data_IF_008332515357
#
_entry.id   IF_008332515357
#
_cell.length_a   1.000
_cell.length_b   1.000
_cell.length_c   1.000
_cell.angle_alpha   90.00
_cell.angle_beta   90.00
_cell.angle_gamma   90.00
#
_symmetry.space_group_name_H-M   'P 1'
#
loop_
_entity.id
_entity.type
_entity.pdbx_description
1 polymer ?
#
# COMPACT_ATOMS: atom_id res chain seq x y z
N UNK A 1 -35.23 -1.15 -28.16
CA UNK A 1 -35.31 -1.05 -30.13
C UNK A 1 -37.01 -1.24 -30.92
N UNK A 2 -37.01 -2.70 -30.20
CA UNK A 2 -38.44 -2.80 -31.12
C UNK A 2 -39.60 -2.60 -30.55
N UNK A 3 -39.71 -2.03 -29.32
CA UNK A 3 -40.48 -1.37 -28.81
C UNK A 3 -40.31 -0.05 -29.09
N UNK A 4 -39.79 1.20 -29.37
CA UNK A 4 -39.50 2.16 -29.80
C UNK A 4 -39.94 2.55 -31.12
N UNK A 5 -39.62 1.10 -32.10
CA UNK A 5 -40.56 1.20 -33.09
C UNK A 5 -42.00 1.26 -33.40
N UNK A 6 -42.12 0.35 -32.02
CA UNK A 6 -43.77 -0.02 -31.80
C UNK A 6 -44.76 1.87 -31.86
N UNK A 7 -43.40 2.27 -30.56
CA UNK A 7 -44.32 3.61 -30.37
C UNK A 7 -44.48 4.88 -31.28
N UNK A 8 -43.88 4.56 -32.37
CA UNK A 8 -43.35 5.75 -33.41
C UNK A 8 -43.88 5.14 -34.44
N UNK A 9 -44.31 4.20 -34.50
CA UNK A 9 -45.08 3.19 -36.11
C UNK A 9 -46.02 2.78 -36.07
N UNK A 10 -46.95 3.20 -34.97
CA UNK A 10 -48.01 1.96 -34.33
C UNK A 10 -48.53 1.24 -35.37
N UNK A 11 -49.30 1.57 -36.62
CA UNK A 11 -49.66 1.22 -37.60
C UNK A 11 -49.26 0.32 -38.96
N UNK A 12 -47.76 0.37 -39.11
CA UNK A 12 -46.60 -0.13 -39.09
C UNK A 12 -46.45 -1.89 -38.15
N UNK A 13 -46.22 -1.82 -37.06
CA UNK A 13 -45.53 -2.52 -36.07
C UNK A 13 -47.06 -3.71 -35.84
N UNK A 14 -48.08 -3.10 -36.05
CA UNK A 14 -49.43 -4.35 -35.97
C UNK A 14 -49.56 -4.86 -37.14
N UNK A 15 -48.91 -4.94 -38.21
CA UNK A 15 -48.56 -5.77 -39.22
C UNK A 15 -48.26 -7.51 -38.79
N UNK A 16 -49.26 -8.38 -39.45
CA UNK A 16 -49.14 -9.49 -38.98
C UNK A 16 -47.87 -9.74 -38.70
N UNK A 17 -47.27 -10.35 -37.52
CA UNK A 17 -45.95 -10.91 -37.78
C UNK A 17 -44.47 -10.15 -37.61
N UNK A 18 -44.92 -8.95 -37.75
CA UNK A 18 -43.65 -7.68 -37.89
C UNK A 18 -42.64 -7.76 -36.66
N UNK A 19 -43.51 -7.68 -35.64
CA UNK A 19 -42.86 -7.06 -34.09
C UNK A 19 -42.21 -8.55 -33.79
N UNK A 20 -42.50 -9.56 -34.15
CA UNK A 20 -42.19 -11.01 -33.60
C UNK A 20 -40.69 -10.92 -34.96
N UNK A 21 -41.11 -11.09 -36.57
CA UNK A 21 -39.72 -10.79 -37.04
C UNK A 21 -38.63 -10.22 -37.13
N UNK A 22 -39.51 -9.12 -36.41
CA UNK A 22 -38.25 -7.93 -35.72
C UNK A 22 -37.19 -8.72 -34.66
N UNK A 23 -37.75 -9.25 -33.61
CA UNK A 23 -37.17 -9.68 -32.72
C UNK A 23 -36.15 -10.68 -32.69
N UNK A 24 -36.64 -11.85 -33.73
CA UNK A 24 -36.08 -12.70 -34.21
C UNK A 24 -34.75 -12.63 -35.38
N UNK A 25 -35.59 -11.55 -36.32
CA UNK A 25 -34.23 -11.35 -37.00
C UNK A 25 -32.82 -10.02 -36.14
N UNK A 26 -33.08 -9.57 -34.87
CA UNK A 26 -32.31 -8.75 -33.55
C UNK A 26 -31.78 -10.00 -33.22
N UNK A 27 -32.12 -10.66 -32.79
CA UNK A 27 -31.46 -11.80 -31.80
C UNK A 27 -30.28 -12.68 -32.31
N UNK A 28 -29.88 -12.76 -33.84
CA UNK A 28 -28.53 -13.28 -34.30
C UNK A 28 -27.80 -12.66 -34.47
N UNK A 29 -28.11 -11.06 -34.64
CA UNK A 29 -27.24 -9.86 -34.86
C UNK A 29 -26.74 -9.31 -33.45
N UNK A 30 -27.37 -9.56 -32.07
CA UNK A 30 -27.10 -8.81 -31.06
C UNK A 30 -26.18 -9.40 -29.87
N UNK A 31 -25.55 -10.68 -30.30
CA UNK A 31 -24.86 -11.16 -29.49
C UNK A 31 -23.14 -10.46 -29.45
N UNK A 32 -22.78 -10.16 -28.30
CA UNK A 32 -22.08 -9.55 -27.97
C UNK A 32 -20.41 -10.65 -27.65
N UNK A 33 -19.82 -10.88 -28.55
CA UNK A 33 -18.63 -11.85 -28.56
C UNK A 33 -18.08 -11.31 -27.15
N UNK A 34 -18.01 -13.11 -26.45
CA UNK A 34 -16.90 -13.55 -25.16
C UNK A 34 -15.90 -12.54 -25.06
N UNK A 35 -14.92 -13.11 -26.37
CA UNK A 35 -14.05 -12.27 -26.34
C UNK A 35 -13.87 -11.00 -26.41
N UNK A 36 -14.40 -10.21 -26.67
CA UNK A 36 -14.74 -8.82 -26.99
C UNK A 36 -15.22 -8.32 -25.20
N UNK A 37 -16.01 -8.72 -24.66
CA UNK A 37 -16.14 -8.86 -23.08
C UNK A 37 -14.75 -9.20 -22.13
N UNK A 38 -14.68 -10.13 -22.50
CA UNK A 38 -12.83 -10.61 -22.06
C UNK A 38 -11.66 -9.44 -22.23
N UNK A 39 -11.63 -9.32 -23.69
CA UNK A 39 -10.30 -8.47 -23.91
C UNK A 39 -10.70 -6.75 -23.46
N UNK A 40 -11.43 -6.30 -23.62
CA UNK A 40 -12.20 -4.94 -22.75
C UNK A 40 -12.04 -5.15 -21.36
N UNK A 41 -12.82 -6.17 -20.52
CA UNK A 41 -13.01 -6.28 -18.95
C UNK A 41 -12.03 -6.67 -18.35
N UNK A 42 -11.64 -7.81 -18.53
CA UNK A 42 -10.73 -8.34 -18.21
C UNK A 42 -8.59 -8.15 -18.26
N UNK A 43 -8.83 -8.24 -19.65
CA UNK A 43 -7.46 -7.77 -20.16
C UNK A 43 -7.34 -6.09 -20.31
N UNK A 44 -7.70 -5.73 -21.22
CA UNK A 44 -7.72 -3.79 -20.72
C UNK A 44 -7.72 -2.79 -19.70
N UNK A 45 -9.03 -3.39 -19.30
CA UNK A 45 -9.52 -2.69 -17.69
C UNK A 45 -8.51 -3.44 -16.96
N UNK A 46 -8.64 -4.42 -16.83
CA UNK A 46 -7.77 -4.88 -15.40
C UNK A 46 -5.88 -4.47 -15.51
N UNK A 47 -5.72 -4.26 -16.44
CA UNK A 47 -4.61 -3.55 -16.89
C UNK A 47 -4.36 -2.25 -16.24
N UNK A 48 -5.04 -1.61 -17.03
CA UNK A 48 -5.50 -0.01 -16.87
C UNK A 48 -5.99 0.39 -15.13
N UNK A 49 -6.26 -0.54 -14.30
CA UNK A 49 -7.15 -0.51 -13.18
C UNK A 49 -5.29 -0.70 -12.57
N UNK A 50 -4.84 -1.54 -13.07
CA UNK A 50 -3.41 -2.66 -11.80
C UNK A 50 -2.45 -1.31 -11.63
N UNK A 51 -2.54 -0.79 -13.05
CA UNK A 51 -1.36 0.27 -13.39
C UNK A 51 -1.38 1.76 -12.66
N UNK A 52 -2.59 1.91 -12.84
CA UNK A 52 -2.96 2.99 -11.76
C UNK A 52 -3.10 3.07 -10.36
N UNK A 53 -3.51 1.84 -10.03
CA UNK A 53 -3.08 1.78 -8.22
C UNK A 53 -2.20 1.59 -8.32
N UNK A 54 -1.04 1.15 -9.20
CA UNK A 54 1.05 1.00 -8.86
C UNK A 54 1.21 2.36 -9.19
N UNK A 55 0.42 3.75 -10.17
CA UNK A 55 0.94 4.63 -9.69
C UNK A 55 0.59 5.63 -8.52
N UNK A 56 -0.71 5.24 -7.66
CA UNK A 56 -1.20 5.50 -6.58
C UNK A 56 0.21 4.81 -5.55
N UNK A 57 0.04 4.02 -5.27
CA UNK A 57 1.24 3.32 -4.49
C UNK A 57 2.41 4.16 -4.25
N UNK A 58 3.47 4.16 -5.89
CA UNK A 58 4.61 5.12 -5.74
C UNK A 58 4.00 6.26 -5.52
N UNK A 59 3.18 6.78 -5.71
CA UNK A 59 2.98 8.29 -5.23
C UNK A 59 2.49 8.51 -3.88
N UNK A 60 2.08 7.42 -2.59
CA UNK A 60 1.58 7.44 -1.84
C UNK A 60 3.40 7.63 -0.64
N UNK A 61 3.94 6.47 -1.85
CA UNK A 61 4.98 5.83 -0.80
C UNK A 61 5.96 6.88 -1.13
N UNK A 62 6.54 7.71 -1.90
CA UNK A 62 6.46 8.73 -2.38
C UNK A 62 6.92 10.21 -1.03
N UNK A 63 5.54 10.22 -0.62
CA UNK A 63 4.80 11.13 -0.17
C UNK A 63 5.04 10.79 1.42
N UNK A 64 5.06 9.65 1.63
CA UNK A 64 5.46 8.76 3.32
C UNK A 64 7.00 9.21 3.41
N UNK A 65 7.79 9.03 2.28
CA UNK A 65 9.22 8.83 2.25
C UNK A 65 9.75 10.03 2.62
N UNK A 66 9.29 11.49 1.74
CA UNK A 66 9.61 12.71 1.99
C UNK A 66 9.44 13.06 3.56
N UNK A 67 8.18 12.87 3.67
CA UNK A 67 7.37 13.54 4.88
C UNK A 67 8.15 12.55 6.42
N UNK A 68 8.86 11.70 6.49
CA UNK A 68 9.71 10.62 7.63
C UNK A 68 10.92 11.34 7.50
N UNK A 69 11.20 11.66 5.96
CA UNK A 69 12.52 12.13 6.16
C UNK A 69 12.75 13.31 7.36
N UNK A 70 12.08 14.37 6.50
CA UNK A 70 11.86 15.71 7.09
C UNK A 70 11.62 15.58 8.49
N UNK A 71 10.66 14.74 9.05
CA UNK A 71 10.45 14.34 10.59
C UNK A 71 11.86 14.02 11.19
N UNK A 72 12.68 13.04 10.67
CA UNK A 72 14.02 13.01 10.78
C UNK A 72 14.86 14.09 11.24
N UNK A 73 15.14 14.49 10.26
CA UNK A 73 15.62 15.79 10.25
C UNK A 73 15.27 16.92 10.87
N UNK A 74 14.01 17.24 12.00
CA UNK A 74 13.63 18.01 12.35
C UNK A 74 14.41 17.59 13.68
N UNK A 75 14.13 16.56 14.34
CA UNK A 75 14.51 15.43 15.36
C UNK A 75 16.02 16.21 15.90
N UNK A 76 16.46 15.36 14.63
CA UNK A 76 17.98 15.46 14.88
C UNK A 76 18.62 16.98 14.47
N UNK A 77 17.68 17.76 14.32
CA UNK A 77 18.48 19.28 14.29
C UNK A 77 18.01 20.06 15.40
N UNK A 78 16.68 19.52 16.28
CA UNK A 78 16.92 19.87 17.57
C UNK A 78 17.24 19.54 18.32
N UNK A 79 18.21 18.04 18.31
CA UNK A 79 18.95 17.55 19.24
C UNK A 79 20.07 17.80 19.46
N UNK A 80 20.59 18.65 18.08
CA UNK A 80 21.92 19.10 18.02
C UNK A 80 21.77 20.40 18.52
N UNK A 81 20.76 21.26 18.37
CA UNK A 81 20.44 22.48 19.03
C UNK A 81 20.72 22.23 20.63
N UNK A 82 20.05 21.43 21.35
CA UNK A 82 19.90 21.62 22.54
C UNK A 82 21.38 21.24 23.15
N UNK A 83 22.39 20.02 22.24
CA UNK A 83 23.51 19.72 22.59
C UNK A 83 23.99 20.80 22.77
N UNK A 84 24.43 21.32 21.50
CA UNK A 84 24.88 23.06 21.43
C UNK A 84 24.55 24.18 22.43
N UNK A 85 23.77 23.88 22.78
CA UNK A 85 22.98 24.74 23.83
C UNK A 85 23.57 24.34 24.92
N UNK A 86 24.25 23.19 25.38
CA UNK A 86 24.47 22.95 26.25
C UNK A 86 26.23 22.91 26.72
N UNK A 87 26.27 22.67 25.69
CA UNK A 87 28.29 23.27 25.90
C UNK A 87 28.77 24.40 26.01
N UNK A 88 27.53 25.26 25.22
CA UNK A 88 27.86 26.77 25.65
C UNK A 88 27.71 27.09 26.73
N UNK A 89 27.08 27.01 27.39
CA UNK A 89 26.18 27.24 29.03
C UNK A 89 27.88 26.55 29.75
N UNK A 90 28.10 25.47 29.28
CA UNK A 90 29.29 24.91 30.53
C UNK A 90 30.88 25.35 30.21
N UNK A 91 30.64 26.75 29.34
CA UNK A 91 32.38 27.75 29.25
C UNK A 91 31.67 28.70 29.64
N UNK A 92 30.66 28.51 31.00
CA UNK A 92 30.61 29.51 31.86
C UNK A 92 30.60 29.17 33.01
N UNK A 93 31.81 30.51 34.18
CA UNK A 93 32.37 29.61 35.39
C UNK A 93 30.78 29.59 36.09
N UNK A 94 30.22 28.38 36.66
CA UNK A 94 29.25 28.10 37.80
C UNK A 94 29.38 28.88 39.00
N UNK A 95 28.51 30.03 39.61
CA UNK A 95 28.50 30.25 40.94
C UNK A 95 28.29 29.23 41.57
N UNK A 96 29.09 28.51 42.68
CA UNK A 96 28.84 27.39 43.77
C UNK A 96 27.49 27.20 44.39
N UNK A 97 26.56 26.59 43.59
CA UNK A 97 25.23 26.39 44.07
C UNK A 97 25.60 25.14 45.01
N UNK A 98 25.18 24.66 46.35
CA UNK A 98 25.58 23.62 47.31
C UNK A 98 23.84 22.93 46.72
N UNK A 99 24.22 21.69 47.00
CA UNK A 99 23.06 20.37 47.11
C UNK A 99 21.76 20.54 47.48
N UNK A 100 20.82 19.87 46.74
CA UNK A 100 19.72 19.70 46.91
C UNK A 100 19.38 18.30 46.13
N UNK A 101 18.31 17.36 47.05
CA UNK A 101 18.70 16.24 46.11
C UNK A 101 17.23 16.05 45.48
N UNK A 102 17.68 15.33 44.68
CA UNK A 102 16.61 14.52 43.84
C UNK A 102 15.06 13.90 44.37
N UNK A 103 14.44 14.82 44.40
CA UNK A 103 12.57 14.38 44.83
C UNK A 103 12.40 13.97 42.97
N UNK A 104 12.14 12.59 42.94
CA UNK A 104 11.36 12.14 41.90
C UNK A 104 10.00 12.40 42.45
N UNK A 105 9.68 13.27 41.93
CA UNK A 105 8.37 13.61 41.30
C UNK A 105 7.82 13.07 40.26
N UNK A 106 6.70 11.68 40.98
CA UNK A 106 6.11 11.22 39.84
C UNK A 106 4.58 12.13 39.54
N UNK A 107 4.39 12.10 38.19
CA UNK A 107 3.45 13.14 37.48
C UNK A 107 2.46 12.21 36.37
N UNK A 108 1.84 11.28 37.53
CA UNK A 108 0.22 11.20 36.61
C UNK A 108 0.14 10.62 35.07
N UNK A 109 -0.96 9.80 35.16
CA UNK A 109 -1.16 9.45 33.06
C UNK A 109 -2.17 9.93 33.02
N UNK A 110 -1.71 10.95 31.31
CA UNK A 110 -2.58 11.27 30.77
C UNK A 110 -3.78 9.94 29.96
N UNK A 111 -4.68 9.64 29.96
CA UNK A 111 -5.47 8.80 29.37
C UNK A 111 -5.26 8.53 27.63
N UNK A 112 -4.35 6.94 27.94
CA UNK A 112 -4.26 6.25 26.81
C UNK A 112 -5.96 5.62 26.09
N UNK A 113 -6.57 5.79 25.29
CA UNK A 113 -7.20 4.52 24.48
C UNK A 113 -6.74 3.30 24.81
N UNK A 114 -7.32 2.11 26.23
CA UNK A 114 -7.16 0.86 25.94
C UNK A 114 -7.39 0.38 24.81
N UNK A 115 -7.03 0.01 23.59
CA UNK A 115 -7.36 -1.04 22.60
C UNK A 115 -6.68 -2.12 22.99
N UNK A 116 -7.83 -3.14 23.52
CA UNK A 116 -7.48 -4.23 24.43
C UNK A 116 -6.79 -5.62 22.86
N UNK A 117 -5.55 -6.36 23.94
CA UNK A 117 -4.74 -6.84 23.31
C UNK A 117 -4.80 -8.29 22.68
N UNK A 118 -6.46 -8.33 22.61
CA UNK A 118 -7.20 -9.14 21.58
C UNK A 118 -7.58 -8.43 20.46
N UNK A 119 -7.51 -7.50 20.05
CA UNK A 119 -7.98 -7.15 18.58
C UNK A 119 -6.90 -7.27 18.12
N UNK A 120 -5.27 -6.87 18.56
CA UNK A 120 -4.43 -7.23 17.83
C UNK A 120 -4.02 -8.89 17.81
N UNK A 121 -4.50 -9.29 18.23
CA UNK A 121 -4.06 -10.65 18.25
C UNK A 121 -4.89 -11.61 17.05
N UNK A 122 -6.37 -10.84 16.44
CA UNK A 122 -7.45 -11.79 15.45
C UNK A 122 -6.72 -11.01 14.17
N UNK A 123 -6.25 -9.64 14.20
CA UNK A 123 -5.63 -8.72 13.01
C UNK A 123 -4.27 -9.74 12.35
N UNK A 124 -3.37 -10.59 13.45
CA UNK A 124 -2.31 -11.38 13.39
C UNK A 124 -2.49 -12.14 12.53
N UNK A 125 -3.67 -12.98 13.38
CA UNK A 125 -3.94 -14.13 12.78
C UNK A 125 -4.78 -14.29 11.62
N UNK A 126 -5.12 -12.99 10.74
CA UNK A 126 -6.06 -13.48 9.66
C UNK A 126 -5.03 -12.86 8.62
N UNK A 127 -3.68 -12.45 8.75
CA UNK A 127 -2.76 -12.08 7.97
C UNK A 127 -1.71 -13.14 7.60
N UNK A 128 -1.88 -14.22 8.33
CA UNK A 128 -1.45 -15.28 8.20
C UNK A 128 -1.51 -16.34 6.99
N UNK A 129 -3.14 -16.68 6.94
CA UNK A 129 -3.92 -17.33 5.78
C UNK A 129 -3.81 -16.82 4.99
N UNK A 130 -3.09 -15.47 4.43
CA UNK A 130 -3.25 -15.03 3.53
C UNK A 130 -1.97 -14.89 2.38
N UNK A 131 -0.83 -15.66 3.11
CA UNK A 131 0.41 -15.68 2.93
C UNK A 131 0.30 -17.28 2.24
N UNK A 132 -0.47 -17.79 1.33
CA UNK A 132 0.20 -19.22 0.90
C UNK A 132 0.95 -18.54 -0.29
N UNK A 133 2.09 -18.38 0.18
CA UNK A 133 3.49 -18.36 -0.91
C UNK A 133 4.38 -19.46 -0.49
N UNK A 134 4.46 -20.38 -1.74
CA UNK A 134 5.36 -21.43 -1.43
C UNK A 134 6.92 -20.74 -1.44
N UNK A 135 7.70 -20.90 -0.11
CA UNK A 135 9.02 -20.46 0.03
C UNK A 135 9.76 -22.30 0.21
N UNK A 136 10.39 -22.32 -0.62
CA UNK A 136 11.79 -23.64 -0.49
C UNK A 136 12.16 -23.06 0.88
N UNK A 137 11.94 -24.18 1.50
CA UNK A 137 12.61 -24.91 2.57
C UNK A 137 14.30 -24.38 2.75
N UNK A 138 15.33 -23.69 2.66
CA UNK A 138 16.28 -23.06 2.69
C UNK A 138 16.98 -24.31 4.10
N UNK A 139 17.40 -25.75 3.52
CA UNK A 139 18.72 -26.60 4.41
C UNK A 139 19.34 -25.52 4.83
N UNK A 140 19.58 -25.08 6.34
CA UNK A 140 20.34 -24.20 7.31
C UNK A 140 22.06 -25.15 6.93
N UNK A 141 22.82 -24.61 5.72
CA UNK A 141 24.40 -25.40 5.69
C UNK A 141 25.06 -24.72 6.86
N UNK A 142 26.14 -25.18 7.32
CA UNK A 142 26.50 -25.59 8.47
C UNK A 142 27.95 -24.07 7.98
N UNK A 143 28.39 -23.82 8.94
CA UNK A 143 29.32 -22.29 8.81
C UNK A 143 30.46 -22.65 7.59
N UNK A 144 30.88 -24.10 7.65
CA UNK A 144 32.04 -24.72 6.82
C UNK A 144 31.64 -25.19 5.52
N UNK A 145 30.20 -25.06 4.82
CA UNK A 145 30.16 -24.87 3.74
C UNK A 145 29.63 -23.47 2.70
N UNK A 146 30.10 -23.02 4.04
CA UNK A 146 30.29 -21.61 2.92
C UNK A 146 30.93 -21.47 1.74
N UNK A 147 30.61 -21.36 0.73
CA UNK A 147 31.64 -21.21 -0.45
C UNK A 147 31.84 -19.91 -0.66
N UNK A 148 33.80 -20.46 -0.57
CA UNK A 148 34.45 -18.95 -0.71
C UNK A 148 33.78 -18.04 -2.16
N UNK A 149 33.82 -16.70 -1.70
CA UNK A 149 33.57 -16.09 -2.73
C UNK A 149 34.85 -16.06 -4.18
N UNK A 150 34.47 -15.96 -5.04
CA UNK A 150 35.56 -16.04 -6.32
C UNK A 150 36.32 -14.84 -6.24
N UNK A 151 37.55 -14.99 -6.20
CA UNK A 151 38.50 -14.22 -5.90
C UNK A 151 38.94 -13.40 -7.62
N UNK A 152 38.48 -12.32 -7.48
CA UNK A 152 38.61 -11.18 -8.95
C UNK A 152 40.24 -11.28 -9.17
N UNK A 153 40.61 -11.44 -10.94
CA UNK A 153 42.00 -11.59 -10.81
C UNK A 153 42.30 -9.71 -11.92
N UNK A 154 41.69 -9.74 -11.36
CA UNK A 154 41.78 -8.04 -12.04
C UNK A 154 43.24 -7.32 -11.65
N UNK A 155 44.11 -7.79 -10.72
CA UNK A 155 45.00 -6.66 -10.31
C UNK A 155 46.20 -7.92 -9.79
N UNK A 156 46.45 -8.64 -10.93
CA UNK A 156 48.04 -9.62 -10.89
C UNK A 156 49.10 -8.53 -11.53
N UNK A 157 50.17 -8.35 -10.62
CA UNK A 157 51.32 -7.78 -11.38
C UNK A 157 52.21 -8.37 -12.05
#
# INVERSE_FOLDING_TARGET
MVDAAEGLCPHVMRKAHLRQNLIEASTEKVSIPRTFVKNVLLEQSGIDILNKISEVKLTVASFLSDHIVDEILEALSSSQHKLASHLTKRGKPLPRQESTEIEVLEEKPTKRLTVTNEELSELERLEELDTCMMTPKSKRKSIHSRMLRPVSRAFGK
#
